data_IF_869305822612
#
_entry.id   IF_869305822612
#
_cell.length_a   1.000
_cell.length_b   1.000
_cell.length_c   1.000
_cell.angle_alpha   90.00
_cell.angle_beta   90.00
_cell.angle_gamma   90.00
#
_symmetry.space_group_name_H-M   'P 1'
#
loop_
_entity.id
_entity.type
_entity.pdbx_description
1 polymer ?
#
# COMPACT_ATOMS: atom_id res chain seq x y z
N UNK A 1 -5.22 15.22 86.23
CA UNK A 1 -4.63 14.19 85.27
C UNK A 1 -6.19 14.76 83.90
N UNK A 2 -5.36 15.30 83.03
CA UNK A 2 -5.74 15.31 81.64
C UNK A 2 -5.31 15.14 80.26
N UNK A 3 -6.53 14.31 80.21
CA UNK A 3 -5.72 14.01 79.02
C UNK A 3 -5.70 15.08 77.43
N UNK A 4 -4.56 14.61 77.18
CA UNK A 4 -4.01 15.42 75.61
C UNK A 4 -4.59 15.23 74.29
N UNK A 5 -5.52 15.37 74.06
CA UNK A 5 -6.22 15.17 72.67
C UNK A 5 -4.64 15.34 71.40
N UNK A 6 -5.18 13.85 70.86
CA UNK A 6 -3.74 14.29 69.74
C UNK A 6 -5.19 14.38 68.57
N UNK A 7 -4.74 15.29 68.00
CA UNK A 7 -5.00 16.05 66.41
C UNK A 7 -4.86 14.90 65.69
N UNK A 8 -5.03 13.90 65.04
CA UNK A 8 -4.90 13.17 63.43
C UNK A 8 -5.25 14.41 62.15
N UNK A 9 -3.68 14.82 61.90
CA UNK A 9 -3.99 15.67 60.87
C UNK A 9 -4.46 14.34 59.27
N UNK A 10 -5.48 14.97 58.98
CA UNK A 10 -5.83 14.05 57.41
C UNK A 10 -5.11 15.01 56.61
N UNK A 11 -4.31 14.48 55.81
CA UNK A 11 -3.33 15.52 54.65
C UNK A 11 -4.58 14.46 53.66
N UNK A 12 -5.41 16.26 53.17
CA UNK A 12 -6.20 15.61 51.63
C UNK A 12 -5.37 15.91 50.48
N UNK A 13 -5.33 14.83 49.68
CA UNK A 13 -5.06 14.88 48.60
C UNK A 13 -5.94 15.24 47.46
N UNK A 14 -5.89 16.48 47.21
CA UNK A 14 -6.29 16.77 45.74
C UNK A 14 -6.31 16.06 44.34
N UNK A 15 -7.06 15.11 44.58
CA UNK A 15 -6.93 14.75 42.83
C UNK A 15 -7.43 15.71 41.40
N UNK A 16 -6.05 16.15 40.90
CA UNK A 16 -6.52 17.12 40.05
C UNK A 16 -7.29 16.54 38.92
N UNK A 17 -8.78 17.67 38.96
CA UNK A 17 -9.54 17.50 38.06
C UNK A 17 -9.02 17.44 36.80
N UNK A 18 -9.15 16.43 35.81
CA UNK A 18 -8.32 16.39 34.47
C UNK A 18 -9.53 17.59 33.57
N UNK A 19 -9.09 18.31 32.86
CA UNK A 19 -10.20 19.34 32.47
C UNK A 19 -10.96 18.23 30.99
N UNK A 20 -12.40 18.61 30.99
CA UNK A 20 -13.47 18.09 30.99
C UNK A 20 -13.43 18.27 29.32
N UNK A 21 -12.68 17.59 28.30
CA UNK A 21 -12.89 17.88 26.61
C UNK A 21 -14.20 18.26 26.75
N UNK A 22 -14.49 19.36 25.72
CA UNK A 22 -15.83 19.60 24.72
C UNK A 22 -16.04 18.28 24.23
N UNK A 23 -17.86 18.06 24.20
CA UNK A 23 -18.45 17.15 23.44
C UNK A 23 -17.99 17.47 22.06
N UNK A 24 -17.73 18.64 21.40
CA UNK A 24 -17.84 18.74 20.34
C UNK A 24 -16.45 18.48 19.49
N UNK A 25 -15.36 17.68 20.10
CA UNK A 25 -14.08 17.59 20.32
C UNK A 25 -14.15 16.33 19.26
N UNK A 26 -15.04 15.28 19.61
CA UNK A 26 -15.35 13.58 19.16
C UNK A 26 -16.21 13.67 18.47
N UNK A 27 -16.14 13.29 17.02
CA UNK A 27 -17.40 13.10 16.26
C UNK A 27 -17.66 11.57 16.71
N UNK A 28 -18.34 11.15 17.31
CA UNK A 28 -19.13 9.92 17.55
C UNK A 28 -19.88 9.11 16.28
N UNK A 29 -20.57 9.91 15.95
CA UNK A 29 -21.18 9.87 14.73
C UNK A 29 -21.83 10.21 13.59
N UNK A 30 -22.12 9.61 12.35
CA UNK A 30 -21.76 10.30 11.29
C UNK A 30 -23.59 10.50 10.65
N UNK A 31 -23.24 11.80 10.22
CA UNK A 31 -24.13 12.52 10.06
C UNK A 31 -24.81 11.97 8.35
N UNK A 32 -26.03 12.59 7.99
CA UNK A 32 -26.56 11.20 7.04
C UNK A 32 -26.58 12.63 5.82
N UNK A 33 -26.03 13.40 5.90
CA UNK A 33 -25.19 14.37 5.10
C UNK A 33 -23.75 14.09 5.17
N UNK A 34 -22.87 13.30 5.97
CA UNK A 34 -21.25 12.98 5.68
C UNK A 34 -21.39 11.99 5.54
N UNK A 35 -20.20 12.04 4.42
CA UNK A 35 -19.27 10.51 4.46
C UNK A 35 -18.05 10.62 4.22
N UNK A 36 -17.29 9.22 4.77
CA UNK A 36 -15.88 9.37 4.80
C UNK A 36 -15.32 9.27 3.10
N UNK A 37 -14.43 10.10 2.66
CA UNK A 37 -13.72 10.15 2.07
C UNK A 37 -13.04 8.78 1.26
N UNK A 38 -12.56 8.69 2.16
CA UNK A 38 -12.01 6.93 1.49
C UNK A 38 -13.19 5.95 1.63
N UNK A 39 -14.54 6.02 1.51
CA UNK A 39 -15.33 5.14 1.07
C UNK A 39 -16.14 5.56 0.23
N UNK A 40 -16.27 6.41 0.18
CA UNK A 40 -17.59 7.07 -1.60
C UNK A 40 -16.48 8.15 -2.28
N UNK A 41 -15.24 7.96 -2.31
CA UNK A 41 -14.49 9.21 -3.11
C UNK A 41 -12.95 8.79 -3.84
N UNK A 42 -11.94 8.42 -2.57
CA UNK A 42 -11.14 7.37 -3.34
C UNK A 42 -11.32 6.13 -3.95
N UNK A 43 -10.65 5.88 -5.12
CA UNK A 43 -11.23 4.51 -6.13
C UNK A 43 -12.09 5.07 -6.73
N UNK A 44 -13.10 5.91 -6.62
CA UNK A 44 -13.86 5.89 -8.03
C UNK A 44 -13.65 6.65 -9.31
N UNK A 45 -14.20 5.68 -10.11
CA UNK A 45 -13.83 6.12 -11.45
C UNK A 45 -14.56 7.59 -11.82
N UNK A 46 -13.64 8.04 -12.76
CA UNK A 46 -14.22 9.30 -12.68
C UNK A 46 -14.48 9.10 -14.73
N UNK A 47 -15.54 9.72 -14.70
CA UNK A 47 -16.52 9.95 -16.47
C UNK A 47 -16.55 10.90 -16.78
N UNK A 48 -16.31 11.21 -18.27
CA UNK A 48 -16.22 12.04 -19.29
C UNK A 48 -17.41 12.33 -19.22
N UNK A 49 -17.93 13.78 -20.16
CA UNK A 49 -19.12 13.97 -20.50
C UNK A 49 -20.24 12.85 -21.25
N UNK A 50 -19.25 12.28 -22.19
CA UNK A 50 -19.85 10.90 -23.31
C UNK A 50 -20.15 9.42 -21.97
N UNK A 51 -20.33 9.65 -20.45
CA UNK A 51 -20.39 8.79 -19.43
C UNK A 51 -18.98 7.22 -19.76
N UNK A 52 -18.17 8.04 -20.04
CA UNK A 52 -16.63 7.20 -20.27
C UNK A 52 -15.97 7.57 -19.45
N UNK A 53 -15.44 5.70 -18.65
CA UNK A 53 -14.60 6.33 -17.66
C UNK A 53 -12.71 6.55 -18.22
N UNK A 54 -12.43 7.58 -17.76
CA UNK A 54 -11.20 8.39 -18.15
C UNK A 54 -10.31 8.45 -16.79
N UNK A 55 -10.14 7.55 -15.71
CA UNK A 55 -9.34 7.53 -14.39
C UNK A 55 -10.47 7.34 -13.69
N UNK A 56 -8.99 7.35 -12.07
CA UNK A 56 -10.00 7.19 -10.85
C UNK A 56 -9.49 8.01 -10.10
N UNK A 57 -10.14 8.54 -8.90
CA UNK A 57 -9.48 9.31 -7.39
C UNK A 57 -8.78 8.96 -7.11
N UNK A 58 -7.57 9.27 -7.33
CA UNK A 58 -6.67 8.19 -6.02
C UNK A 58 -6.47 8.89 -4.29
N UNK A 59 -6.42 10.60 -5.11
CA UNK A 59 -6.14 11.31 -3.41
C UNK A 59 -6.78 12.77 -3.29
N UNK A 60 -7.31 13.79 -2.75
CA UNK A 60 -8.01 14.71 -1.98
C UNK A 60 -6.93 15.85 -1.88
N UNK A 61 -6.55 17.01 -2.31
CA UNK A 61 -6.20 18.14 -2.29
C UNK A 61 -6.72 19.01 -1.24
N UNK A 62 -5.98 19.31 0.01
CA UNK A 62 -6.74 19.74 0.97
C UNK A 62 -5.90 21.40 0.94
N UNK A 63 -6.19 22.33 1.23
CA UNK A 63 -5.30 23.61 1.50
C UNK A 63 -4.82 24.14 3.04
N UNK A 64 -4.40 25.17 3.46
CA UNK A 64 -4.20 25.37 4.62
C UNK A 64 -5.15 25.88 5.02
N UNK A 65 -6.24 26.03 4.71
CA UNK A 65 -7.54 26.28 5.46
C UNK A 65 -8.53 25.17 6.01
N UNK A 66 -7.98 24.09 5.64
CA UNK A 66 -8.40 22.56 5.61
C UNK A 66 -9.57 22.77 5.02
N UNK A 67 -9.87 23.15 3.81
CA UNK A 67 -10.40 22.74 2.63
C UNK A 67 -10.23 22.26 1.89
N UNK A 68 -11.08 21.01 0.80
CA UNK A 68 -10.70 20.16 -0.29
C UNK A 68 -11.09 21.53 -1.30
N UNK A 69 -9.58 21.32 -2.26
CA UNK A 69 -9.27 22.08 -3.26
C UNK A 69 -9.19 21.82 -4.37
N UNK A 70 -9.54 20.17 -4.52
CA UNK A 70 -9.25 19.51 -6.00
C UNK A 70 -9.11 17.58 -5.39
N UNK A 71 -8.59 17.00 -6.28
CA UNK A 71 -8.87 15.57 -6.03
C UNK A 71 -7.52 15.12 -7.18
N UNK A 72 -6.85 14.25 -7.01
CA UNK A 72 -5.58 13.73 -7.80
C UNK A 72 -6.52 12.43 -8.41
N UNK A 73 -6.25 12.76 -9.83
CA UNK A 73 -6.87 11.89 -10.94
C UNK A 73 -5.86 11.01 -11.35
N UNK A 74 -5.83 9.48 -11.16
CA UNK A 74 -5.27 8.39 -11.79
C UNK A 74 -5.48 8.10 -13.27
N UNK A 75 -4.90 8.35 -14.52
CA UNK A 75 -5.17 8.06 -15.64
C UNK A 75 -4.45 7.49 -16.82
N UNK A 76 -4.77 6.17 -16.97
CA UNK A 76 -3.58 5.51 -17.74
C UNK A 76 -3.33 4.26 -16.73
N UNK A 77 -2.62 3.34 -16.85
CA UNK A 77 -2.47 2.07 -16.39
C UNK A 77 -3.07 1.11 -15.66
N UNK A 78 -2.40 0.02 -15.14
CA UNK A 78 -3.22 -1.09 -14.77
C UNK A 78 -3.26 -0.81 -13.15
N UNK A 79 -4.09 -0.62 -12.30
CA UNK A 79 -4.18 -0.77 -10.89
C UNK A 79 -3.04 0.16 -10.05
N UNK A 80 -2.85 1.64 -10.39
CA UNK A 80 -2.21 1.78 -9.68
C UNK A 80 -0.82 2.32 -10.19
N UNK A 81 -0.55 0.95 -11.04
CA UNK A 81 0.77 0.98 -11.60
C UNK A 81 1.09 0.97 -13.21
N UNK A 82 1.80 2.13 -13.43
CA UNK A 82 2.23 3.32 -14.68
C UNK A 82 1.29 4.47 -14.80
N UNK A 83 0.52 5.00 -13.55
CA UNK A 83 -0.71 5.68 -14.15
C UNK A 83 0.74 6.92 -13.77
N UNK A 84 -0.32 8.08 -14.36
CA UNK A 84 -0.22 9.73 -14.50
C UNK A 84 -0.86 10.39 -13.82
N UNK A 85 -0.12 10.72 -12.62
CA UNK A 85 -1.10 11.23 -11.41
C UNK A 85 -1.89 12.80 -12.11
N UNK A 86 -3.15 13.44 -12.40
CA UNK A 86 -3.49 14.37 -12.40
C UNK A 86 -3.90 15.06 -11.70
N UNK A 87 -3.97 16.55 -11.38
CA UNK A 87 -4.83 17.45 -10.23
C UNK A 87 -5.59 18.43 -10.93
N UNK A 88 -7.24 17.86 -10.37
CA UNK A 88 -7.96 18.35 -11.43
C UNK A 88 -8.75 19.48 -9.73
N UNK A 89 -9.44 20.58 -9.88
CA UNK A 89 -9.97 21.32 -9.16
C UNK A 89 -11.01 20.94 -9.05
N UNK A 90 -11.77 21.06 -8.00
CA UNK A 90 -13.13 20.41 -7.12
C UNK A 90 -14.52 20.72 -7.69
N UNK A 91 -14.32 22.53 -8.00
CA UNK A 91 -15.27 22.77 -8.94
C UNK A 91 -15.34 22.24 -10.34
N UNK A 92 -14.61 21.54 -10.81
CA UNK A 92 -14.83 21.30 -12.53
C UNK A 92 -14.88 19.81 -12.16
N UNK A 93 -15.05 19.01 -10.82
CA UNK A 93 -15.69 17.85 -10.73
C UNK A 93 -17.18 17.76 -10.11
N UNK A 94 -18.13 17.13 -11.18
CA UNK A 94 -18.99 16.88 -10.71
C UNK A 94 -19.63 16.00 -10.54
N UNK A 95 -20.14 15.80 -8.51
CA UNK A 95 -20.13 15.21 -7.92
C UNK A 95 -21.75 14.46 -7.10
N UNK A 96 -22.29 13.66 -7.70
CA UNK A 96 -23.39 13.05 -7.86
C UNK A 96 -23.80 11.88 -7.21
N UNK A 97 -24.35 11.89 -6.15
CA UNK A 97 -25.23 10.79 -5.22
C UNK A 97 -25.89 10.03 -6.11
N UNK A 98 -25.77 8.74 -6.23
CA UNK A 98 -26.06 8.06 -7.22
C UNK A 98 -26.70 6.54 -6.15
N UNK A 99 -27.56 5.72 -6.30
CA UNK A 99 -28.31 4.84 -5.83
C UNK A 99 -27.34 3.14 -5.20
N UNK A 100 -26.23 3.23 -5.92
CA UNK A 100 -25.06 2.53 -5.68
C UNK A 100 -24.00 3.11 -4.99
N UNK A 101 -23.81 4.18 -5.14
CA UNK A 101 -22.91 5.36 -4.56
C UNK A 101 -22.61 6.87 -4.78
N UNK A 102 -21.32 7.27 -5.16
CA UNK A 102 -21.04 8.34 -6.19
C UNK A 102 -20.87 8.38 -7.27
N UNK A 103 -21.26 9.05 -8.45
CA UNK A 103 -20.77 8.87 -9.24
C UNK A 103 -20.13 10.40 -9.80
N UNK A 104 -18.76 10.43 -10.10
CA UNK A 104 -17.93 11.70 -10.30
C UNK A 104 -17.28 11.65 -11.67
N UNK A 105 -17.97 12.51 -12.54
CA UNK A 105 -18.06 13.69 -13.81
C UNK A 105 -17.02 14.66 -13.78
N UNK A 106 -16.10 15.01 -14.88
CA UNK A 106 -15.54 16.17 -15.42
C UNK A 106 -15.69 16.18 -16.74
N UNK A 107 -17.03 16.79 -16.96
CA UNK A 107 -17.75 17.05 -18.68
C UNK A 107 -16.99 17.83 -19.46
N UNK A 108 -15.96 18.76 -19.15
CA UNK A 108 -14.92 19.28 -19.88
C UNK A 108 -13.35 18.43 -20.35
N UNK A 109 -13.40 17.51 -19.66
CA UNK A 109 -12.09 16.86 -20.02
C UNK A 109 -12.28 15.54 -20.61
N UNK A 110 -11.35 15.27 -21.66
CA UNK A 110 -11.35 13.73 -21.82
C UNK A 110 -10.22 12.86 -22.19
N UNK A 111 -9.74 11.36 -21.67
CA UNK A 111 -8.95 10.83 -21.29
C UNK A 111 -7.55 11.31 -22.50
N UNK A 112 -7.70 12.03 -23.12
CA UNK A 112 -6.52 12.27 -24.16
C UNK A 112 -6.10 13.87 -23.85
N UNK A 113 -6.86 14.51 -23.11
CA UNK A 113 -6.78 16.09 -22.56
C UNK A 113 -6.11 15.36 -21.02
N UNK A 114 -6.40 14.57 -20.28
CA UNK A 114 -6.17 14.12 -19.39
C UNK A 114 -4.51 13.48 -19.62
N UNK A 115 -4.13 13.24 -20.28
CA UNK A 115 -3.24 12.26 -20.53
C UNK A 115 -1.88 13.01 -21.06
N UNK A 116 -2.58 14.14 -21.73
CA UNK A 116 -1.44 15.35 -22.32
C UNK A 116 -1.44 16.13 -21.12
N UNK A 117 -2.01 16.67 -20.40
CA UNK A 117 -2.20 17.61 -19.05
C UNK A 117 -0.66 17.43 -18.56
N UNK A 118 -0.04 18.30 -17.76
CA UNK A 118 1.17 17.73 -16.76
C UNK A 118 0.62 17.07 -15.76
N UNK A 119 1.89 16.41 -15.20
CA UNK A 119 1.85 15.52 -13.80
C UNK A 119 1.57 16.44 -12.86
N UNK A 120 1.12 15.97 -11.80
CA UNK A 120 0.89 16.84 -10.72
C UNK A 120 2.18 16.63 -9.65
N UNK A 121 3.16 17.52 -9.65
CA UNK A 121 4.16 17.51 -8.25
C UNK A 121 3.63 17.30 -7.28
N UNK A 122 4.67 16.89 -6.50
CA UNK A 122 3.98 16.32 -5.17
C UNK A 122 5.34 17.29 -5.06
N UNK A 123 5.17 17.88 -3.88
CA UNK A 123 5.94 18.93 -2.82
C UNK A 123 6.88 17.91 -2.01
N UNK A 124 6.41 16.95 -1.45
CA UNK A 124 6.80 16.27 -0.27
C UNK A 124 6.27 14.79 -1.56
N UNK A 125 7.50 13.77 -1.87
CA UNK A 125 7.06 12.80 -2.48
C UNK A 125 6.73 11.96 -1.49
N UNK A 126 5.30 11.02 -1.99
CA UNK A 126 5.45 9.91 -0.68
C UNK A 126 6.44 9.26 -0.71
N UNK A 127 7.43 8.67 0.26
CA UNK A 127 7.59 7.76 0.63
C UNK A 127 7.16 6.20 -0.10
N UNK A 128 8.31 5.77 -0.98
CA UNK A 128 7.80 4.68 -2.02
C UNK A 128 7.44 3.56 -0.66
N UNK A 129 6.05 2.46 -1.27
CA UNK A 129 5.60 1.43 -0.46
C UNK A 129 7.09 0.67 0.20
N UNK A 130 7.87 0.41 -0.10
CA UNK A 130 9.33 -0.15 0.03
C UNK A 130 9.78 0.48 1.23
N UNK A 131 9.78 2.02 1.02
CA UNK A 131 10.21 2.62 1.72
C UNK A 131 9.45 2.68 3.78
N UNK A 132 8.12 2.80 3.26
CA UNK A 132 7.12 2.76 4.18
C UNK A 132 7.08 1.35 4.96
N UNK A 133 7.48 0.14 4.15
CA UNK A 133 7.18 -1.35 4.30
C UNK A 133 9.06 -1.41 5.36
N UNK A 134 9.41 -0.95 4.91
CA UNK A 134 11.02 -0.73 5.81
C UNK A 134 10.94 0.33 6.99
N UNK A 135 10.31 0.96 7.20
CA UNK A 135 10.10 2.05 8.51
C UNK A 135 9.35 1.49 9.25
N UNK A 136 8.03 0.42 8.63
CA UNK A 136 7.22 0.04 9.45
C UNK A 136 7.68 -1.86 9.53
N UNK A 137 8.77 -1.80 9.29
CA UNK A 137 9.49 -3.28 9.53
C UNK A 137 10.47 -2.92 10.46
N UNK A 138 11.05 -1.64 11.00
CA UNK A 138 11.86 -1.55 11.78
C UNK A 138 10.79 -1.34 13.35
N UNK A 139 10.59 -0.39 12.65
CA UNK A 139 9.24 -0.21 14.18
C UNK A 139 8.79 -1.69 14.63
N UNK A 140 7.89 -2.68 14.46
CA UNK A 140 7.89 -3.44 14.51
C UNK A 140 9.46 -4.08 15.36
N UNK A 141 10.29 -3.87 14.67
CA UNK A 141 11.62 -4.78 15.22
C UNK A 141 12.02 -4.43 16.44
N UNK A 142 11.54 -3.06 16.64
CA UNK A 142 11.99 -2.24 18.07
C UNK A 142 10.91 -2.71 19.18
N UNK A 143 9.44 -2.37 18.49
CA UNK A 143 8.56 -2.89 19.41
C UNK A 143 8.20 -3.96 19.81
N UNK A 144 8.96 -5.30 18.93
CA UNK A 144 8.90 -6.69 18.91
C UNK A 144 10.32 -7.45 19.79
N UNK A 145 11.20 -6.69 19.92
CA UNK A 145 11.76 -7.02 20.72
C UNK A 145 12.33 -8.89 20.65
N UNK A 146 12.53 -9.61 21.42
CA UNK A 146 12.98 -10.83 21.66
C UNK A 146 12.06 -11.47 21.18
N UNK A 147 10.97 -11.63 20.50
CA UNK A 147 9.89 -11.99 19.60
C UNK A 147 10.50 -12.39 18.21
N UNK A 148 11.44 -11.02 18.01
CA UNK A 148 11.73 -11.31 16.32
C UNK A 148 12.84 -12.17 16.43
N UNK A 149 14.11 -12.06 17.69
CA UNK A 149 14.77 -12.78 17.36
C UNK A 149 14.94 -14.00 17.54
N UNK A 150 13.98 -14.40 18.38
CA UNK A 150 13.69 -16.17 18.73
C UNK A 150 12.49 -16.61 16.72
N UNK A 151 12.10 -15.55 16.28
CA UNK A 151 11.56 -16.42 15.32
C UNK A 151 12.96 -16.37 14.12
N UNK A 152 13.72 -15.33 14.05
CA UNK A 152 14.81 -15.48 13.09
C UNK A 152 15.92 -16.51 13.43
N UNK A 153 15.96 -17.11 15.23
CA UNK A 153 16.83 -18.19 15.56
C UNK A 153 15.93 -19.02 15.06
N UNK A 154 14.66 -19.62 15.73
CA UNK A 154 13.91 -20.57 14.85
C UNK A 154 13.67 -20.93 13.65
N UNK A 155 13.69 -19.99 12.54
CA UNK A 155 13.71 -20.18 11.00
C UNK A 155 15.16 -20.43 10.48
N UNK A 156 16.35 -20.06 11.03
CA UNK A 156 17.62 -20.24 10.45
C UNK A 156 18.26 -21.79 11.14
N UNK A 157 17.33 -22.48 12.61
CA UNK A 157 17.67 -23.44 12.83
C UNK A 157 16.78 -24.76 11.78
N UNK A 158 15.61 -24.17 11.74
CA UNK A 158 14.30 -24.81 10.51
C UNK A 158 15.09 -25.01 8.96
N UNK A 159 15.97 -23.90 8.55
CA UNK A 159 16.30 -23.79 7.43
C UNK A 159 18.09 -24.45 6.61
N UNK A 160 18.66 -24.75 8.25
CA UNK A 160 20.19 -25.28 8.30
C UNK A 160 19.12 -27.30 8.28
N UNK A 161 18.36 -27.50 9.29
CA UNK A 161 17.99 -28.88 9.21
C UNK A 161 17.11 -29.25 8.04
N UNK A 162 16.60 -28.17 7.46
CA UNK A 162 16.02 -28.45 6.40
C UNK A 162 17.02 -28.48 5.16
N UNK A 163 18.02 -27.98 4.94
CA UNK A 163 19.72 -27.92 4.29
C UNK A 163 20.12 -29.37 4.46
N UNK A 164 20.22 -29.74 5.90
CA UNK A 164 21.12 -30.80 6.13
C UNK A 164 20.07 -31.99 5.57
N UNK A 165 19.03 -31.97 6.05
CA UNK A 165 18.24 -33.13 5.42
C UNK A 165 18.09 -33.31 3.85
N UNK A 166 17.84 -32.27 3.10
CA UNK A 166 17.75 -31.99 1.71
C UNK A 166 19.27 -32.04 0.99
N UNK A 167 20.54 -32.05 1.30
CA UNK A 167 21.29 -31.88 1.49
C UNK A 167 22.22 -33.23 0.22
N UNK A 168 21.90 -34.09 1.00
CA UNK A 168 22.00 -35.58 0.28
C UNK A 168 20.90 -35.54 -1.01
N UNK A 169 19.77 -35.82 -0.49
CA UNK A 169 18.85 -35.55 -2.06
C UNK A 169 18.64 -34.45 -3.14
N UNK A 170 19.54 -33.27 -3.13
CA UNK A 170 20.17 -32.21 -3.74
C UNK A 170 21.44 -32.97 -4.04
N UNK A 171 21.95 -32.99 -3.52
CA UNK A 171 23.35 -33.76 -4.08
C UNK A 171 23.20 -35.01 -5.39
N UNK A 172 22.28 -35.78 -4.72
CA UNK A 172 22.18 -37.14 -5.29
C UNK A 172 21.85 -36.32 -6.94
N UNK A 173 20.63 -35.63 -6.69
CA UNK A 173 20.14 -34.95 -8.00
C UNK A 173 20.66 -34.67 -8.95
N UNK A 174 21.66 -33.66 -8.20
CA UNK A 174 22.53 -32.66 -9.42
C UNK A 174 23.46 -33.72 -10.18
N UNK A 175 24.08 -34.67 -9.45
CA UNK A 175 25.08 -35.92 -9.33
C UNK A 175 24.03 -36.86 -10.95
N UNK A 176 22.95 -37.24 -10.44
CA UNK A 176 21.90 -38.08 -11.82
C UNK A 176 21.65 -36.66 -12.85
N UNK A 177 21.39 -35.80 -12.31
CA UNK A 177 21.41 -34.39 -13.28
C UNK A 177 22.85 -34.46 -14.51
N UNK A 178 24.16 -34.57 -13.97
CA UNK A 178 25.16 -34.00 -14.31
C UNK A 178 25.83 -35.48 -15.34
N UNK A 179 25.36 -36.53 -14.87
CA UNK A 179 25.50 -38.11 -15.27
C UNK A 179 24.44 -38.30 -16.78
N UNK A 180 23.41 -37.53 -16.52
CA UNK A 180 22.37 -37.65 -18.17
C UNK A 180 22.73 -36.52 -18.69
N UNK A 181 23.52 -35.29 -18.71
CA UNK A 181 24.28 -34.22 -19.23
C UNK A 181 25.56 -35.17 -20.08
N UNK A 182 26.08 -35.95 -19.67
CA UNK A 182 26.98 -36.40 -19.91
C UNK A 182 26.82 -37.11 -21.26
N UNK A 183 25.88 -38.40 -20.91
CA UNK A 183 25.11 -39.34 -22.10
C UNK A 183 24.25 -38.70 -22.84
N UNK A 184 24.15 -37.44 -22.71
CA UNK A 184 23.57 -36.66 -24.20
C UNK A 184 24.09 -35.75 -24.87
N UNK A 185 25.26 -35.45 -24.05
CA UNK A 185 26.68 -35.00 -25.06
C UNK A 185 27.65 -35.97 -26.00
N UNK A 186 27.15 -37.07 -25.10
CA UNK A 186 28.14 -38.56 -25.66
C UNK A 186 27.49 -38.54 -27.20
N UNK A 187 26.13 -38.96 -26.71
CA UNK A 187 25.30 -39.34 -28.20
C UNK A 187 24.95 -38.31 -29.34
N UNK A 188 25.66 -37.02 -29.29
CA UNK A 188 25.17 -36.03 -29.97
C UNK A 188 26.56 -35.11 -30.89
N UNK A 189 27.54 -35.81 -31.44
CA UNK A 189 28.83 -35.65 -32.24
C UNK A 189 28.83 -36.89 -33.22
N UNK A 190 29.25 -36.04 -34.26
CA UNK A 190 27.93 -36.40 -35.43
C UNK A 190 28.28 -37.65 -36.74
N UNK A 191 27.47 -38.15 -36.76
CA UNK A 191 27.34 -38.83 -38.33
C UNK A 191 27.09 -38.05 -39.39
N UNK A 192 28.11 -37.42 -40.43
CA UNK A 192 28.55 -37.26 -41.69
C UNK A 192 27.10 -37.13 -42.52
N UNK A 193 27.27 -36.32 -43.02
CA UNK A 193 26.18 -35.45 -44.70
C UNK A 193 27.39 -36.07 -45.66
N UNK A 194 26.31 -35.83 -47.07
CA UNK A 194 25.17 -35.34 -47.57
C UNK A 194 24.89 -36.71 -49.04
N UNK A 195 23.69 -36.76 -50.03
CA UNK A 195 24.07 -35.89 -51.14
C UNK A 195 22.97 -34.71 -50.89
N UNK A 196 22.45 -33.05 -51.45
CA UNK A 196 22.39 -33.17 -52.58
C UNK A 196 21.58 -33.31 -53.68
N UNK A 197 20.29 -31.63 -53.63
CA UNK A 197 19.79 -30.91 -54.92
C UNK A 197 18.71 -31.77 -55.63
N UNK A 198 17.89 -30.94 -56.36
CA UNK A 198 17.91 -29.93 -56.91
C UNK A 198 17.13 -28.86 -56.81
N UNK A 199 17.42 -27.73 -57.10
CA UNK A 199 16.40 -26.49 -57.44
C UNK A 199 15.02 -26.36 -58.40
N UNK A 200 14.07 -26.04 -58.35
CA UNK A 200 13.59 -24.97 -59.38
C UNK A 200 13.31 -23.59 -59.30
#
# INVERSE_FOLDING_TARGET
>A
MSPKLFALAFLTLSAGTLPALADDVFLTEQKSTEYLAKDRLIGVNVHNGDGKVIGDIEDLIVDGDNKIIGAIVGVGGLLGVGEKKVAVSLPSLNIEAAEKGIVISLPTATKEALTAAPAYKRANPPKGWLQRAAEKGEEIRDKSGPAYEKAKETAKEAYESAKEKAGPALEKAKQEAQDALAKAKEAAQPAQTPPEAPKN
#
